data_IF_000160624512
#
_entry.id   IF_000160624512
#
_cell.length_a   1.000
_cell.length_b   1.000
_cell.length_c   1.000
_cell.angle_alpha   90.00
_cell.angle_beta   90.00
_cell.angle_gamma   90.00
#
_symmetry.space_group_name_H-M   'P 1'
#
loop_
_entity.id
_entity.type
_entity.pdbx_description
1 polymer ?
#
# COMPACT_ATOMS: atom_id res chain seq x y z
N UNK A 1 -21.44 -3.52 9.26
CA UNK A 1 -20.11 -2.51 9.20
C UNK A 1 -18.81 -3.09 8.36
N UNK A 2 -18.13 -4.27 8.82
CA UNK A 2 -16.60 -4.62 8.45
C UNK A 2 -17.38 -4.90 7.18
N UNK A 3 -18.39 -5.94 6.88
CA UNK A 3 -18.57 -6.23 5.26
C UNK A 3 -18.52 -5.06 4.47
N UNK A 4 -19.22 -3.93 5.00
CA UNK A 4 -19.97 -2.69 3.72
C UNK A 4 -18.31 -2.26 3.77
N UNK A 5 -17.24 -1.86 4.85
CA UNK A 5 -15.85 -1.02 4.74
C UNK A 5 -15.28 -1.88 3.83
N UNK A 6 -14.90 -2.98 3.73
CA UNK A 6 -14.13 -4.23 3.10
C UNK A 6 -14.54 -4.16 1.81
N UNK A 7 -15.82 -4.34 1.42
CA UNK A 7 -16.68 -4.34 -0.28
C UNK A 7 -16.40 -3.07 -0.63
N UNK A 8 -16.38 -1.88 0.03
CA UNK A 8 -16.34 -0.27 -0.41
C UNK A 8 -14.99 0.08 -0.93
N UNK A 9 -14.48 -0.11 0.20
CA UNK A 9 -13.33 0.39 0.88
C UNK A 9 -11.56 -0.49 0.49
N UNK A 10 -12.09 -2.07 0.22
CA UNK A 10 -11.35 -3.01 -0.30
C UNK A 10 -10.34 -2.89 -1.18
N UNK A 11 -8.86 -3.48 -0.71
CA UNK A 11 -8.17 -4.15 -0.14
C UNK A 11 -7.82 -2.86 0.66
N UNK A 12 -8.10 -3.56 1.93
CA UNK A 12 -7.95 -2.42 3.81
C UNK A 12 -7.23 -3.34 4.51
N UNK A 13 -6.30 -2.85 5.01
CA UNK A 13 -5.32 -2.75 5.76
C UNK A 13 -5.73 -3.20 7.01
N UNK A 14 -5.58 -4.35 8.49
CA UNK A 14 -6.17 -4.39 9.46
C UNK A 14 -6.64 -2.99 10.48
N UNK A 15 -5.21 -2.90 10.27
CA UNK A 15 -5.48 -1.61 11.33
C UNK A 15 -6.49 -0.18 10.78
N UNK A 16 -6.27 -0.01 9.85
CA UNK A 16 -7.19 0.94 8.92
C UNK A 16 -9.06 0.75 9.46
N UNK A 17 -8.84 -0.56 9.02
CA UNK A 17 -10.43 -1.34 8.88
C UNK A 17 -10.56 -1.00 10.44
N UNK A 18 -10.18 -1.22 11.66
CA UNK A 18 -10.25 -1.56 13.06
C UNK A 18 -10.26 0.31 13.54
N UNK A 19 -9.72 1.54 12.54
CA UNK A 19 -9.77 2.59 13.10
C UNK A 19 -11.05 3.21 12.41
N UNK A 20 -11.94 3.01 11.13
CA UNK A 20 -12.63 2.95 10.82
C UNK A 20 -13.84 2.50 11.60
N UNK A 21 -13.95 1.43 11.79
CA UNK A 21 -15.14 0.49 12.77
C UNK A 21 -14.92 1.00 13.97
N UNK A 22 -13.69 1.51 14.54
CA UNK A 22 -14.21 2.18 15.87
C UNK A 22 -14.51 3.72 16.07
N UNK A 23 -14.29 4.73 14.57
CA UNK A 23 -14.71 6.21 14.86
C UNK A 23 -15.90 6.04 14.33
N UNK A 24 -16.64 4.93 13.27
CA UNK A 24 -18.18 5.21 13.41
C UNK A 24 -19.22 4.62 14.41
N UNK A 25 -18.59 3.90 15.42
CA UNK A 25 -19.42 3.65 16.61
C UNK A 25 -18.52 5.07 17.74
N UNK A 26 -18.23 5.91 17.38
CA UNK A 26 -17.74 6.95 18.24
C UNK A 26 -16.57 7.01 19.47
N UNK A 27 -15.79 5.75 19.12
CA UNK A 27 -14.77 5.36 20.20
C UNK A 27 -13.63 6.22 19.61
N UNK A 28 -13.30 6.49 20.79
CA UNK A 28 -11.85 7.44 20.71
C UNK A 28 -10.22 7.04 20.43
N UNK A 29 -10.86 5.80 20.64
CA UNK A 29 -9.21 5.00 21.00
C UNK A 29 -9.78 3.58 20.29
N UNK A 30 -8.66 3.25 19.04
CA UNK A 30 -8.79 1.68 18.60
C UNK A 30 -7.50 0.72 19.87
N UNK A 31 -8.04 0.31 20.58
CA UNK A 31 -7.76 -0.60 21.47
C UNK A 31 -7.43 -2.26 21.12
N UNK A 32 -6.71 -3.01 21.52
CA UNK A 32 -6.54 -4.44 21.12
C UNK A 32 -8.03 -4.59 20.99
N UNK A 33 -8.59 -4.92 21.90
CA UNK A 33 -10.21 -5.53 22.09
C UNK A 33 -10.66 -5.39 20.98
N UNK A 34 -11.30 -3.89 19.93
CA UNK A 34 -11.83 -3.42 19.34
C UNK A 34 -10.76 -4.06 17.87
N UNK A 35 -9.54 -4.21 17.91
CA UNK A 35 -8.90 -4.42 16.97
C UNK A 35 -9.24 -6.16 16.62
N UNK A 36 -9.27 -6.94 17.55
CA UNK A 36 -9.08 -8.37 17.85
C UNK A 36 -10.09 -8.79 17.08
N UNK A 37 -11.70 -7.93 18.06
CA UNK A 37 -12.40 -8.39 17.69
C UNK A 37 -13.33 -7.89 15.87
N UNK A 38 -12.75 -6.88 15.25
CA UNK A 38 -12.74 -6.43 13.76
C UNK A 38 -11.66 -7.39 12.87
N UNK A 39 -10.76 -7.93 13.40
CA UNK A 39 -10.16 -9.30 12.45
C UNK A 39 -10.62 -10.44 12.44
N UNK A 40 -11.37 -11.16 13.71
CA UNK A 40 -12.04 -12.09 13.96
C UNK A 40 -12.96 -12.09 13.00
N UNK A 41 -13.72 -11.04 12.95
CA UNK A 41 -15.05 -10.93 12.14
C UNK A 41 -14.37 -10.59 10.64
N UNK A 42 -13.21 -9.90 10.49
CA UNK A 42 -12.72 -10.17 8.82
C UNK A 42 -12.78 -11.24 8.28
N UNK A 43 -11.60 -11.63 9.09
CA UNK A 43 -10.49 -12.94 8.61
C UNK A 43 -12.02 -14.00 8.09
N UNK A 44 -13.34 -14.31 8.87
CA UNK A 44 -14.07 -15.63 8.27
C UNK A 44 -14.97 -14.66 7.09
N UNK A 45 -14.88 -13.93 6.92
CA UNK A 45 -15.91 -13.12 5.64
C UNK A 45 -15.17 -12.55 4.43
N UNK A 46 -13.79 -12.29 4.45
CA UNK A 46 -12.88 -12.00 3.57
C UNK A 46 -11.63 -12.65 3.20
N UNK A 47 -11.12 -12.88 1.90
CA UNK A 47 -9.75 -13.41 1.97
C UNK A 47 -8.64 -12.38 2.32
N UNK A 48 -7.73 -12.76 2.26
CA UNK A 48 -6.69 -11.87 2.72
C UNK A 48 -5.18 -12.21 2.10
N UNK A 49 -4.60 -11.31 2.20
CA UNK A 49 -2.84 -11.30 1.89
C UNK A 49 -2.35 -10.81 3.61
N UNK A 50 -1.12 -11.07 3.47
CA UNK A 50 -0.37 -10.78 4.56
C UNK A 50 0.94 -10.37 4.15
N UNK A 51 1.40 -9.29 5.00
CA UNK A 51 2.26 -8.47 4.27
C UNK A 51 2.91 -8.00 4.86
N UNK A 52 4.25 -7.31 4.89
CA UNK A 52 5.03 -6.28 5.98
C UNK A 52 4.35 -5.20 6.68
N UNK A 53 3.04 -4.78 5.68
CA UNK A 53 2.48 -3.40 6.73
C UNK A 53 1.40 -4.62 7.72
N UNK A 54 0.97 -4.99 7.28
CA UNK A 54 0.26 -6.10 8.11
C UNK A 54 -1.28 -6.84 7.11
N UNK A 55 -1.99 -7.43 7.85
CA UNK A 55 -2.82 -8.41 6.75
C UNK A 55 -4.02 -7.27 6.40
N UNK A 56 -3.87 -7.20 4.65
CA UNK A 56 -5.62 -6.89 3.70
C UNK A 56 -6.18 -7.63 3.59
N UNK A 57 -7.41 -6.99 3.72
CA UNK A 57 -9.29 -7.90 3.60
C UNK A 57 -9.53 -7.55 2.24
N UNK A 58 -9.56 -8.35 1.25
CA UNK A 58 -10.08 -8.02 0.21
C UNK A 58 -11.39 -8.37 0.22
N UNK A 59 -12.10 -7.06 -1.19
CA UNK A 59 -13.52 -7.59 -1.45
C UNK A 59 -13.99 -8.54 -2.04
N UNK A 60 -15.41 -9.25 -1.70
CA UNK A 60 -15.77 -10.47 -2.77
C UNK A 60 -15.49 -9.90 -4.14
N UNK A 61 -15.33 -11.22 -5.15
CA UNK A 61 -15.34 -11.25 -6.72
C UNK A 61 -13.62 -10.81 -7.13
N UNK A 62 -12.50 -10.28 -5.87
CA UNK A 62 -11.25 -9.77 -6.80
C UNK A 62 -10.64 -11.31 -6.51
N UNK A 63 -10.35 -11.57 -7.68
CA UNK A 63 -8.63 -12.45 -8.14
C UNK A 63 -7.34 -11.52 -7.56
N UNK A 64 -6.85 -12.48 -6.39
CA UNK A 64 -5.80 -12.18 -5.77
C UNK A 64 -4.62 -12.80 -6.58
N UNK A 65 -5.05 -13.54 -7.87
CA UNK A 65 -3.94 -14.07 -8.77
C UNK A 65 -3.78 -13.30 -10.03
N UNK A 66 -5.00 -11.78 -10.16
CA UNK A 66 -4.84 -10.94 -11.24
C UNK A 66 -4.33 -10.31 -10.78
N UNK A 67 -3.95 -9.49 -11.67
CA UNK A 67 -3.49 -7.86 -11.35
C UNK A 67 -4.51 -6.38 -11.02
N UNK A 68 -4.18 -6.12 -9.42
CA UNK A 68 -5.34 -5.48 -9.06
C UNK A 68 -4.83 -3.79 -9.36
N UNK A 69 -6.20 -2.65 -9.66
CA UNK A 69 -5.61 -1.35 -10.48
C UNK A 69 -5.62 -0.58 -9.20
N UNK A 70 -4.44 -0.21 -9.44
CA UNK A 70 -4.25 1.15 -8.60
C UNK A 70 -4.98 2.05 -7.87
N UNK A 71 -5.61 2.58 -7.04
CA UNK A 71 -7.09 3.44 -6.72
C UNK A 71 -6.38 4.79 -6.29
N UNK A 72 -6.39 5.34 -7.01
CA UNK A 72 -6.19 7.49 -7.14
C UNK A 72 -6.72 7.27 -6.48
N UNK A 73 -6.27 8.50 -5.26
CA UNK A 73 -7.13 9.10 -4.84
C UNK A 73 -8.12 10.75 -5.34
N UNK A 74 -9.61 10.83 -5.19
CA UNK A 74 -9.99 12.12 -5.56
C UNK A 74 -10.28 12.96 -4.98
N UNK A 75 -9.19 13.07 -3.89
CA UNK A 75 -9.16 14.68 -2.89
C UNK A 75 -8.33 13.96 -1.69
N UNK A 76 -8.00 14.73 -1.31
CA UNK A 76 -7.30 15.13 0.26
C UNK A 76 -7.70 14.21 1.35
N UNK A 77 -8.87 13.82 1.33
CA UNK A 77 -8.98 13.27 2.51
C UNK A 77 -9.48 11.49 1.83
N UNK A 78 -8.87 11.16 0.60
CA UNK A 78 -8.96 9.54 0.07
C UNK A 78 -7.28 9.80 -0.28
N UNK A 79 -6.58 10.29 0.47
CA UNK A 79 -4.85 10.19 0.65
C UNK A 79 -4.92 9.05 1.66
N UNK A 80 -3.72 8.35 1.02
CA UNK A 80 -3.97 6.51 2.08
C UNK A 80 -1.84 6.97 2.25
N UNK A 81 -2.09 6.62 3.19
CA UNK A 81 -0.17 6.10 3.16
C UNK A 81 0.07 5.20 2.66
N UNK A 82 1.66 5.16 2.41
CA UNK A 82 2.59 3.81 1.82
C UNK A 82 1.71 2.59 2.15
N UNK A 83 1.96 2.25 3.56
CA UNK A 83 1.84 1.62 4.52
C UNK A 83 0.10 0.87 4.38
N UNK A 84 -0.66 1.68 4.06
CA UNK A 84 -1.88 1.58 3.82
C UNK A 84 -2.73 1.33 2.63
N UNK A 85 -1.50 0.84 1.90
CA UNK A 85 -1.83 0.58 0.22
C UNK A 85 -1.34 -0.80 0.34
N UNK A 86 -2.16 -1.78 -0.21
CA UNK A 86 -1.52 -3.13 -0.82
C UNK A 86 -0.38 -3.41 -1.59
N UNK A 87 0.72 -4.56 -1.38
CA UNK A 87 1.70 -4.61 -2.43
C UNK A 87 1.23 -4.83 -3.92
N UNK A 88 0.22 -5.44 -4.03
CA UNK A 88 -0.48 -5.68 -5.38
C UNK A 88 -0.73 -4.39 -6.11
N UNK A 89 -1.27 -3.49 -5.21
CA UNK A 89 -1.98 -1.75 -5.29
C UNK A 89 -0.60 -1.27 -5.91
N UNK A 90 0.13 -0.84 -5.56
CA UNK A 90 1.48 -0.51 -5.41
C UNK A 90 2.28 -1.44 -6.36
N UNK A 91 1.99 -2.21 -6.85
CA UNK A 91 3.04 -2.90 -7.95
C UNK A 91 2.24 -2.39 -9.33
N UNK A 92 0.83 -2.09 -10.21
CA UNK A 92 0.46 -1.58 -10.10
C UNK A 92 1.00 -0.06 -10.82
N UNK A 93 0.58 0.84 -9.76
CA UNK A 93 1.21 2.25 -9.65
C UNK A 93 2.62 2.09 -10.47
N UNK A 94 3.88 1.33 -9.62
CA UNK A 94 5.13 1.02 -10.42
C UNK A 94 5.11 0.16 -12.01
N UNK A 95 4.49 -0.09 -12.65
CA UNK A 95 4.00 -0.10 -13.91
C UNK A 95 3.79 0.83 -14.46
N UNK A 96 2.65 1.09 -14.11
CA UNK A 96 2.23 2.89 -14.54
C UNK A 96 3.34 3.80 -14.52
N UNK A 97 3.95 3.78 -13.85
CA UNK A 97 4.79 4.91 -14.14
C UNK A 97 6.10 4.69 -14.89
N UNK A 98 6.28 3.34 -14.90
CA UNK A 98 7.86 2.86 -15.36
C UNK A 98 7.32 2.73 -17.16
N UNK A 99 6.17 2.58 -17.65
CA UNK A 99 5.54 2.24 -18.72
C UNK A 99 5.45 3.78 -18.86
N UNK A 100 5.34 5.41 -18.30
CA UNK A 100 5.55 6.06 -18.41
C UNK A 100 6.94 7.43 -18.66
N UNK A 101 7.82 5.90 -18.55
CA UNK A 101 9.47 6.49 -18.65
C UNK A 101 10.16 6.65 -17.86
N UNK A 102 9.46 6.97 -16.86
CA UNK A 102 10.41 7.21 -15.39
C UNK A 102 10.76 6.01 -14.94
N UNK A 103 11.98 6.70 -14.47
CA UNK A 103 13.07 5.55 -13.66
C UNK A 103 14.20 6.04 -12.48
N UNK A 104 14.58 5.54 -11.66
CA UNK A 104 15.55 5.88 -11.03
C UNK A 104 14.64 6.62 -9.72
N UNK A 105 15.16 7.84 -9.38
CA UNK A 105 14.59 8.74 -8.14
C UNK A 105 13.04 9.50 -8.84
N UNK A 106 13.30 9.52 -10.06
CA UNK A 106 12.11 10.17 -10.79
C UNK A 106 10.79 9.38 -10.71
N UNK A 107 11.31 7.98 -10.82
CA UNK A 107 10.00 7.42 -10.31
C UNK A 107 9.48 7.09 -8.92
N UNK A 108 9.99 6.98 -8.27
CA UNK A 108 9.70 7.80 -6.67
C UNK A 108 9.29 8.52 -6.81
N UNK A 109 9.54 9.89 -7.20
CA UNK A 109 8.34 10.75 -7.36
C UNK A 109 7.18 10.90 -8.08
N UNK A 110 7.30 10.35 -9.41
CA UNK A 110 6.26 10.21 -10.03
C UNK A 110 5.16 9.54 -8.78
N UNK A 111 5.31 7.83 -8.60
CA UNK A 111 4.98 7.62 -7.84
C UNK A 111 4.13 8.20 -6.62
N UNK A 112 4.83 8.90 -5.89
CA UNK A 112 4.65 9.68 -4.58
C UNK A 112 3.42 11.32 -4.80
N UNK A 113 3.79 11.76 -6.65
CA UNK A 113 3.03 12.29 -6.98
C UNK A 113 1.30 11.82 -6.84
N UNK A 114 1.85 10.62 -7.75
CA UNK A 114 0.32 9.40 -7.76
C UNK A 114 -0.47 9.65 -6.53
N UNK A 115 0.85 9.07 -5.57
CA UNK A 115 -0.21 8.98 -3.92
C UNK A 115 -0.97 10.05 -3.67
N UNK A 116 -0.60 11.07 -3.96
CA UNK A 116 -0.84 12.36 -3.14
C UNK A 116 0.17 12.77 -2.21
N UNK A 117 0.97 12.02 -2.23
CA UNK A 117 2.09 12.53 -0.31
C UNK A 117 3.06 13.07 -0.90
N UNK A 118 2.85 14.61 -0.46
CA UNK A 118 3.99 15.40 -0.42
C UNK A 118 5.29 15.42 -0.30
N UNK A 119 5.94 14.62 1.06
CA UNK A 119 6.58 14.05 1.40
C UNK A 119 6.95 12.39 1.78
N UNK A 120 7.83 11.75 0.88
CA UNK A 120 8.29 10.47 1.39
C UNK A 120 9.04 10.10 2.73
N UNK A 121 8.25 9.27 3.42
CA UNK A 121 8.92 9.33 5.16
C UNK A 121 10.46 8.04 4.73
N UNK A 122 11.10 7.52 5.43
CA UNK A 122 12.33 6.74 5.01
C UNK A 122 11.67 5.43 4.81
N UNK A 123 10.82 4.73 5.93
CA UNK A 123 9.92 3.51 5.74
C UNK A 123 9.23 3.30 3.97
N UNK A 124 8.24 4.61 3.77
CA UNK A 124 7.66 5.01 2.68
C UNK A 124 8.80 4.51 1.45
N UNK A 125 10.02 5.23 1.16
CA UNK A 125 10.83 5.38 0.41
C UNK A 125 11.03 3.81 0.05
N UNK A 126 11.95 2.81 1.08
CA UNK A 126 12.14 1.99 1.22
C UNK A 126 11.23 1.25 0.48
N UNK A 127 9.98 0.92 1.17
CA UNK A 127 9.19 -0.20 0.56
C UNK A 127 8.46 -0.09 -0.82
N UNK A 128 8.81 1.71 -1.42
CA UNK A 128 8.37 1.91 -3.10
C UNK A 128 9.64 1.45 -3.66
N UNK A 129 10.75 1.35 -3.23
CA UNK A 129 11.98 1.24 -4.04
C UNK A 129 12.16 -0.15 -4.18
N UNK A 130 11.93 -1.33 -3.04
CA UNK A 130 12.00 -2.39 -3.57
C UNK A 130 10.93 -2.88 -4.46
N UNK A 131 9.86 -2.28 -4.64
CA UNK A 131 8.92 -2.54 -5.61
C UNK A 131 9.81 -2.25 -7.07
N UNK A 132 10.41 -0.92 -7.28
CA UNK A 132 10.76 -0.69 -8.00
C UNK A 132 12.08 -1.76 -8.54
N UNK A 133 12.66 -2.08 -7.71
CA UNK A 133 13.98 -2.97 -7.72
C UNK A 133 13.11 -4.02 -8.40
N UNK A 134 12.16 -4.71 -7.51
CA UNK A 134 11.33 -6.45 -8.12
C UNK A 134 10.35 -5.82 -9.50
N UNK A 135 10.60 -4.67 -10.19
CA UNK A 135 9.66 -4.51 -11.39
C UNK A 135 10.61 -4.73 -12.43
N UNK A 136 11.97 -4.39 -11.97
CA UNK A 136 13.30 -5.25 -13.39
C UNK A 136 13.56 -6.01 -13.35
N UNK A 137 13.40 -6.65 -14.78
CA UNK A 137 14.11 -8.01 -14.95
C UNK A 137 15.51 -8.00 -14.20
N UNK A 138 15.99 -9.69 -14.13
CA UNK A 138 17.39 -9.43 -13.51
C UNK A 138 18.25 -8.64 -13.55
N UNK A 139 18.37 -8.59 -15.28
CA UNK A 139 19.80 -8.08 -15.92
C UNK A 139 19.56 -6.08 -16.03
N UNK A 140 18.41 -5.98 -15.59
CA UNK A 140 18.00 -4.53 -15.27
C UNK A 140 18.17 -3.59 -13.58
N UNK A 141 17.98 -4.90 -12.87
CA UNK A 141 18.51 -4.85 -11.54
C UNK A 141 20.02 -4.25 -11.21
N UNK A 142 21.42 -5.16 -11.83
CA UNK A 142 22.88 -5.08 -11.90
C UNK A 142 22.70 -2.99 -12.17
N UNK A 143 21.82 -2.67 -12.98
CA UNK A 143 21.84 -1.39 -13.54
C UNK A 143 21.51 -0.65 -12.70
N UNK A 144 20.22 -0.33 -12.04
CA UNK A 144 19.82 0.28 -11.10
C UNK A 144 20.31 -0.02 -9.58
N UNK A 145 20.90 -0.80 -9.09
CA UNK A 145 21.79 -0.81 -7.97
C UNK A 145 23.10 -0.43 -8.38
N UNK A 146 23.69 -0.14 -9.47
CA UNK A 146 24.94 0.82 -9.91
C UNK A 146 24.91 2.07 -10.19
N UNK A 147 23.60 2.59 -10.48
CA UNK A 147 23.64 3.77 -10.59
C UNK A 147 22.42 4.74 -9.20
N UNK A 148 22.14 3.78 -8.07
CA UNK A 148 22.30 4.25 -6.88
C UNK A 148 23.44 4.70 -6.37
N UNK A 149 22.71 6.33 -5.80
CA UNK A 149 24.19 6.75 -5.18
C UNK A 149 24.23 6.19 -3.71
N UNK A 150 25.41 5.80 -2.75
CA UNK A 150 25.32 5.18 -2.10
C UNK A 150 24.94 5.97 -0.78
N UNK A 151 24.10 4.92 0.14
CA UNK A 151 23.63 6.16 1.67
C UNK A 151 24.17 6.56 1.83
N UNK A 152 24.50 7.80 2.31
CA UNK A 152 25.47 8.73 2.83
C UNK A 152 26.38 8.12 4.19
N UNK A 153 27.51 8.15 3.73
CA UNK A 153 28.37 7.27 4.67
C UNK A 153 28.48 8.42 6.08
N UNK A 154 27.94 7.62 7.17
CA UNK A 154 27.85 8.75 8.29
C UNK A 154 29.08 9.74 8.62
N UNK A 155 28.92 10.77 8.72
CA UNK A 155 29.30 11.59 10.06
C UNK A 155 28.58 12.02 11.13
#
# INVERSE_FOLDING_TARGET
>A
MVEWVVQHEGPVLDAVLARRIARAHGFQRTGSRIQERVEQIARRLFRTTVEAAGTFYWPHGVDLSSEFAFRQPSDEDSVRGVEEICEAELRSLTRLVLHRGHSGQDALLAMARALGIQRLREASKVRLEALLIKAFAPSQQEKWLTERDPPDSLT
#
